data_IF_358020907208
#
_entry.id   IF_358020907208
#
_cell.length_a   1.000
_cell.length_b   1.000
_cell.length_c   1.000
_cell.angle_alpha   90.00
_cell.angle_beta   90.00
_cell.angle_gamma   90.00
#
_symmetry.space_group_name_H-M   'P 1'
#
loop_
_entity.id
_entity.type
_entity.pdbx_description
1 polymer ?
#
# COMPACT_ATOMS: atom_id res chain seq x y z
N UNK A 1 12.56 13.25 -11.78
CA UNK A 1 12.69 12.05 -11.58
C UNK A 1 11.61 11.60 -12.23
N UNK A 2 11.79 10.58 -13.21
CA UNK A 2 10.27 9.57 -13.37
C UNK A 2 10.12 8.37 -12.19
N UNK A 3 8.33 8.01 -12.44
CA UNK A 3 8.27 6.71 -10.89
C UNK A 3 9.09 5.89 -11.52
N UNK A 4 9.28 5.55 -12.62
CA UNK A 4 10.21 3.90 -13.14
C UNK A 4 11.58 4.33 -12.17
N UNK A 5 11.76 5.55 -12.95
CA UNK A 5 13.53 5.37 -12.69
C UNK A 5 13.45 5.02 -11.13
N UNK A 6 12.82 5.94 -10.05
CA UNK A 6 12.82 5.35 -8.62
C UNK A 6 12.41 4.47 -8.57
N UNK A 7 11.35 4.12 -8.97
CA UNK A 7 11.13 1.94 -8.91
C UNK A 7 12.09 1.14 -9.13
N UNK A 8 12.75 1.82 -10.19
CA UNK A 8 14.16 0.64 -10.87
C UNK A 8 15.09 0.87 -10.20
N UNK A 9 14.94 2.21 -9.07
CA UNK A 9 16.43 1.85 -8.06
C UNK A 9 15.91 1.15 -7.04
N UNK A 10 14.08 1.10 -6.51
CA UNK A 10 14.21 0.36 -5.02
C UNK A 10 14.19 -0.71 -5.62
N UNK A 11 13.95 -1.68 -6.93
CA UNK A 11 14.34 -2.97 -7.30
C UNK A 11 15.50 -3.08 -7.18
N UNK A 12 16.43 -2.52 -7.57
CA UNK A 12 17.52 -2.86 -7.74
C UNK A 12 18.43 -3.25 -6.19
N UNK A 13 17.87 -2.24 -5.32
CA UNK A 13 18.12 -2.47 -3.85
C UNK A 13 17.79 -3.39 -3.06
N UNK A 14 16.07 -3.93 -3.86
CA UNK A 14 15.35 -4.94 -3.21
C UNK A 14 16.32 -6.30 -3.75
N UNK A 15 16.99 -6.66 -4.90
CA UNK A 15 17.34 -7.29 -5.65
C UNK A 15 18.93 -7.80 -4.50
N UNK A 16 19.32 -6.72 -3.91
CA UNK A 16 20.47 -6.73 -3.46
C UNK A 16 20.86 -7.22 -2.38
N UNK A 17 19.64 -6.84 -1.31
CA UNK A 17 19.66 -6.59 -0.14
C UNK A 17 18.61 -7.58 0.50
N UNK A 18 17.51 -7.67 0.05
CA UNK A 18 15.64 -8.42 0.48
C UNK A 18 15.94 -9.63 -1.02
N UNK A 19 16.52 -10.61 -1.19
CA UNK A 19 16.52 -11.10 -2.52
C UNK A 19 15.01 -12.11 -2.30
N UNK A 20 14.55 -12.99 -0.94
CA UNK A 20 12.99 -13.15 -1.41
C UNK A 20 12.22 -12.29 -1.48
N UNK A 21 12.37 -11.49 -1.48
CA UNK A 21 11.14 -10.50 -1.69
C UNK A 21 11.25 -9.78 -3.23
N UNK A 22 12.67 -9.57 -3.29
CA UNK A 22 12.66 -9.32 -5.13
C UNK A 22 12.08 -10.66 -5.66
N UNK A 23 12.59 -11.78 -5.23
CA UNK A 23 11.82 -12.93 -6.16
C UNK A 23 10.15 -13.21 -6.09
N UNK A 24 9.60 -12.20 -4.88
CA UNK A 24 8.37 -12.48 -4.43
C UNK A 24 7.59 -10.72 -6.16
N UNK A 25 8.78 -10.92 -6.53
CA UNK A 25 7.46 -9.42 -7.22
C UNK A 25 6.96 -9.94 -8.51
N UNK A 26 5.78 -9.87 -8.88
CA UNK A 26 4.74 -10.54 -9.88
C UNK A 26 5.41 -10.18 -10.95
N UNK A 27 5.13 -10.79 -12.12
CA UNK A 27 5.36 -10.06 -13.79
C UNK A 27 4.77 -9.18 -13.73
N UNK A 28 4.79 -8.62 -15.21
CA UNK A 28 4.23 -7.29 -15.68
C UNK A 28 2.42 -7.60 -15.81
N UNK A 29 1.70 -6.50 -15.25
CA UNK A 29 0.27 -6.60 -15.43
C UNK A 29 0.62 -6.05 -17.02
N UNK A 30 -0.48 -6.74 -17.57
CA UNK A 30 -0.96 -6.46 -19.24
C UNK A 30 -1.84 -4.95 -19.38
N UNK A 31 -1.49 -4.65 -20.52
CA UNK A 31 -2.26 -3.35 -20.71
C UNK A 31 -4.03 -3.82 -20.55
N UNK A 32 -4.57 -4.67 -20.98
CA UNK A 32 -5.97 -5.50 -20.63
C UNK A 32 -6.33 -5.52 -19.13
N UNK A 33 -5.41 -6.05 -18.13
CA UNK A 33 -5.41 -5.83 -17.02
C UNK A 33 -5.52 -4.51 -15.86
N UNK A 34 -4.74 -3.68 -16.68
CA UNK A 34 -4.97 -2.44 -16.44
C UNK A 34 -5.91 -1.59 -16.64
N UNK A 35 -6.75 -2.09 -17.80
CA UNK A 35 -7.88 -1.08 -18.56
C UNK A 35 -9.04 -1.91 -17.68
N UNK A 36 -9.23 -3.33 -17.25
CA UNK A 36 -9.92 -3.52 -16.45
C UNK A 36 -10.35 -3.09 -14.92
N UNK A 37 -9.12 -3.11 -14.62
CA UNK A 37 -9.02 -2.47 -13.13
C UNK A 37 -9.75 -1.04 -13.34
N UNK A 38 -9.24 -0.45 -14.21
CA UNK A 38 -9.53 1.25 -14.15
C UNK A 38 -11.29 1.23 -14.77
N UNK A 39 -11.64 0.16 -15.23
CA UNK A 39 -13.33 0.17 -15.87
C UNK A 39 -14.14 -0.17 -14.70
N UNK A 40 -13.40 -1.22 -13.80
CA UNK A 40 -14.08 -1.81 -12.14
C UNK A 40 -14.24 -0.88 -11.35
N UNK A 41 -12.87 0.26 -10.85
CA UNK A 41 -13.02 1.11 -10.10
C UNK A 41 -13.90 2.19 -10.27
N UNK A 42 -14.30 2.54 -12.12
CA UNK A 42 -14.95 3.72 -12.41
C UNK A 42 -13.90 5.06 -11.99
N UNK A 43 -12.74 4.70 -12.23
CA UNK A 43 -11.81 5.78 -11.94
C UNK A 43 -10.18 5.41 -12.98
N UNK A 44 -9.53 6.62 -13.52
CA UNK A 44 -8.40 6.09 -14.21
C UNK A 44 -7.08 6.71 -12.85
N UNK A 45 -6.18 5.58 -12.86
CA UNK A 45 -4.94 5.34 -12.60
C UNK A 45 -4.19 6.64 -13.02
N UNK A 46 -3.32 7.28 -12.32
CA UNK A 46 -1.91 8.48 -12.39
C UNK A 46 -1.29 7.09 -13.63
N UNK A 47 -0.56 7.99 -14.25
CA UNK A 47 0.26 7.39 -15.26
C UNK A 47 1.23 6.69 -14.46
N UNK A 48 1.87 7.55 -13.27
CA UNK A 48 2.93 6.58 -12.53
C UNK A 48 2.44 5.41 -12.04
N UNK A 49 1.30 4.95 -11.13
CA UNK A 49 0.82 3.71 -10.81
C UNK A 49 0.39 3.05 -11.61
N UNK A 50 -0.13 3.00 -12.93
CA UNK A 50 -0.04 1.98 -14.18
C UNK A 50 1.47 1.85 -14.89
N UNK A 51 2.36 2.71 -15.32
CA UNK A 51 3.91 2.57 -15.50
C UNK A 51 4.71 1.49 -14.51
N UNK A 52 4.36 1.56 -13.40
CA UNK A 52 5.35 1.04 -11.92
C UNK A 52 3.84 -0.55 -12.35
N UNK A 53 2.93 -1.31 -12.22
CA UNK A 53 2.02 -2.25 -12.65
C UNK A 53 2.37 -3.12 -13.80
N UNK A 54 2.67 -1.85 -14.64
CA UNK A 54 2.69 -2.59 -16.45
C UNK A 54 4.79 -3.06 -16.34
N UNK A 55 5.21 -3.10 -14.64
CA UNK A 55 6.81 -3.40 -14.88
C UNK A 55 6.45 -4.71 -13.84
N UNK A 56 6.33 -4.15 -12.82
CA UNK A 56 5.50 -5.73 -11.87
C UNK A 56 4.38 -5.39 -11.60
N UNK A 57 3.44 -6.67 -11.54
CA UNK A 57 2.35 -6.23 -11.60
C UNK A 57 1.97 -6.75 -9.65
N UNK A 58 2.48 -5.86 -8.62
CA UNK A 58 2.61 -6.06 -7.52
C UNK A 58 3.72 -7.12 -6.72
N UNK A 59 2.89 -7.84 -6.21
CA UNK A 59 3.97 -9.26 -5.65
C UNK A 59 3.16 -10.60 -5.88
N UNK A 60 3.88 -11.18 -5.74
CA UNK A 60 3.08 -12.93 -6.46
C UNK A 60 1.78 -13.10 -5.04
N UNK A 61 0.70 -13.30 -5.92
CA UNK A 61 -0.30 -13.84 -4.90
C UNK A 61 -0.24 -14.77 -3.72
N UNK A 62 -1.06 -14.69 -2.58
CA UNK A 62 -1.20 -15.61 -1.57
C UNK A 62 -1.86 -16.89 -2.66
N UNK A 63 -2.61 -16.76 -3.42
CA UNK A 63 -3.14 -18.18 -3.70
C UNK A 63 -2.21 -19.28 -4.54
N UNK A 64 -0.92 -18.70 -5.01
CA UNK A 64 0.15 -19.73 -5.76
C UNK A 64 1.32 -20.03 -5.30
N UNK A 65 1.75 -20.07 -3.85
CA UNK A 65 2.60 -20.17 -2.94
C UNK A 65 1.61 -21.00 -1.75
N UNK A 66 2.20 -22.31 -1.39
CA UNK A 66 2.00 -23.49 -0.13
C UNK A 66 1.44 -22.61 1.06
N UNK A 67 2.34 -21.09 1.24
CA UNK A 67 2.28 -20.59 2.45
C UNK A 67 2.30 -19.28 1.99
N UNK A 68 1.23 -18.61 1.12
CA UNK A 68 1.31 -17.37 0.90
C UNK A 68 0.92 -16.10 1.84
N UNK A 69 0.25 -16.45 2.07
CA UNK A 69 0.01 -15.59 3.46
C UNK A 69 1.21 -14.96 4.09
N UNK A 70 1.76 -15.85 4.43
CA UNK A 70 3.80 -15.66 4.90
C UNK A 70 4.65 -15.36 3.88
N UNK A 71 4.16 -14.87 2.28
CA UNK A 71 5.16 -14.42 1.77
C UNK A 71 5.69 -13.11 1.87
N UNK A 72 7.60 -13.00 1.59
CA UNK A 72 7.83 -12.49 2.32
C UNK A 72 7.67 -10.87 1.58
N UNK A 73 7.27 -10.06 2.12
CA UNK A 73 6.65 -8.44 1.38
C UNK A 73 7.54 -7.54 0.55
N UNK A 74 7.61 -7.41 -0.41
CA UNK A 74 8.07 -6.58 -1.23
C UNK A 74 8.07 -4.96 -1.09
N UNK A 75 7.65 -5.12 0.19
CA UNK A 75 7.87 -3.28 0.81
C UNK A 75 8.18 -4.18 2.18
N UNK A 76 8.89 -2.52 2.79
CA UNK A 76 9.26 -2.89 4.45
C UNK A 76 7.34 -3.13 5.15
N UNK A 77 7.17 -4.45 5.39
CA UNK A 77 6.68 -5.00 6.33
C UNK A 77 4.90 -4.51 5.65
N UNK A 78 5.01 -4.02 4.35
CA UNK A 78 3.69 -4.23 3.60
C UNK A 78 3.69 -4.69 2.07
N UNK A 79 2.39 -5.17 1.68
CA UNK A 79 2.47 -5.86 0.26
C UNK A 79 2.70 -4.93 -0.49
N UNK A 80 3.09 -5.39 -1.48
CA UNK A 80 2.64 -4.27 -2.99
C UNK A 80 1.60 -5.10 -3.85
N UNK A 81 0.24 -4.54 -3.96
CA UNK A 81 -0.92 -4.74 -4.35
C UNK A 81 -0.71 -5.57 -6.25
N UNK A 82 -1.49 -6.36 -6.75
CA UNK A 82 -1.34 -6.48 -7.85
C UNK A 82 -2.63 -5.50 -7.93
N UNK A 83 -3.27 -5.75 -9.87
CA UNK A 83 -4.36 -5.31 -10.02
C UNK A 83 -5.46 -6.16 -9.39
N UNK A 84 -5.53 -7.34 -9.43
CA UNK A 84 -6.34 -8.57 -9.11
C UNK A 84 -6.89 -7.85 -7.46
N UNK A 85 -5.73 -7.84 -6.68
CA UNK A 85 -5.79 -7.43 -5.30
C UNK A 85 -6.21 -6.34 -5.05
N UNK A 86 -5.82 -5.38 -5.79
CA UNK A 86 -6.38 -3.60 -5.75
C UNK A 86 -7.92 -3.85 -5.65
N UNK A 87 -8.08 -4.42 -7.13
CA UNK A 87 -9.74 -4.95 -7.09
C UNK A 87 -10.54 -5.20 -5.72
N UNK A 88 -9.85 -6.63 -5.15
CA UNK A 88 -10.70 -7.23 -4.40
C UNK A 88 -10.32 -6.55 -2.61
N UNK A 89 -9.61 -5.95 -2.42
CA UNK A 89 -9.24 -4.82 -1.13
C UNK A 89 -10.56 -3.77 -1.40
N UNK A 90 -10.58 -2.95 -2.60
CA UNK A 90 -11.47 -1.76 -2.77
C UNK A 90 -12.87 -2.61 -2.77
N UNK A 91 -13.57 -3.46 -3.59
CA UNK A 91 -14.37 -4.14 -3.37
C UNK A 91 -15.05 -4.16 -2.18
N UNK A 92 -14.37 -5.18 -0.82
CA UNK A 92 -14.33 -5.43 0.08
C UNK A 92 -14.39 -4.01 0.78
N UNK A 93 -13.63 -3.14 1.06
CA UNK A 93 -13.72 -1.80 1.42
C UNK A 93 -14.66 -0.70 1.29
N UNK A 94 -15.17 -0.78 -0.37
CA UNK A 94 -16.23 -0.26 -0.67
C UNK A 94 -17.78 -0.36 -0.64
N UNK A 95 -17.83 -2.22 -0.03
CA UNK A 95 -19.33 -2.73 0.47
C UNK A 95 -19.43 -2.67 1.56
N UNK A 96 -18.83 -1.84 2.61
CA UNK A 96 -18.90 -1.18 3.85
C UNK A 96 -19.70 -0.10 3.90
N UNK A 97 -19.72 0.20 3.14
CA UNK A 97 -20.84 1.75 2.06
C UNK A 97 -22.49 0.73 2.14
N UNK A 98 -22.40 0.14 1.85
CA UNK A 98 -23.66 -0.94 1.59
C UNK A 98 -24.22 -1.30 2.88
N UNK A 99 -24.32 -1.21 4.11
CA UNK A 99 -23.79 -2.00 5.27
C UNK A 99 -25.42 -0.87 5.68
N UNK A 100 -26.09 -1.30 6.58
CA UNK A 100 -27.31 -0.58 7.47
C UNK A 100 -27.06 0.58 8.39
N UNK A 101 -25.89 0.23 9.22
CA UNK A 101 -24.77 1.60 10.16
C UNK A 101 -23.84 2.48 9.49
N UNK A 102 -23.78 2.48 8.34
CA UNK A 102 -22.87 3.03 7.40
C UNK A 102 -22.69 4.60 7.78
N UNK A 103 -23.45 5.55 8.32
CA UNK A 103 -23.50 6.53 8.88
C UNK A 103 -22.20 6.59 10.02
N UNK A 104 -22.96 5.41 10.94
CA UNK A 104 -21.67 5.57 11.90
C UNK A 104 -20.44 5.09 11.88
N UNK A 105 -20.36 4.20 10.80
CA UNK A 105 -18.73 4.05 10.17
C UNK A 105 -18.50 4.81 9.66
N UNK A 106 -19.04 5.93 8.88
CA UNK A 106 -18.73 7.43 8.03
C UNK A 106 -18.32 8.22 9.45
N UNK A 107 -18.79 8.36 10.65
CA UNK A 107 -18.36 9.10 11.77
C UNK A 107 -17.41 9.11 12.48
N UNK A 108 -16.51 7.58 12.08
CA UNK A 108 -15.46 7.40 12.76
C UNK A 108 -14.26 7.55 12.48
N UNK A 109 -13.91 8.05 11.13
CA UNK A 109 -13.58 8.78 10.31
C UNK A 109 -12.80 10.27 10.52
N UNK A 110 -11.69 10.22 10.53
CA UNK A 110 -10.87 11.31 11.12
C UNK A 110 -9.71 11.75 10.36
N UNK A 111 -9.28 13.26 10.32
CA UNK A 111 -7.73 13.45 10.03
C UNK A 111 -7.12 14.09 11.17
N UNK A 112 -5.69 13.94 10.76
CA UNK A 112 -4.93 14.70 11.47
C UNK A 112 -4.59 15.85 11.47
N UNK A 113 -4.42 17.29 12.13
CA UNK A 113 -4.65 18.55 11.97
C UNK A 113 -3.98 18.69 10.88
N UNK A 114 -2.97 18.62 10.62
CA UNK A 114 -1.79 18.86 9.50
C UNK A 114 -2.73 18.58 7.81
N UNK A 115 -3.89 17.54 8.12
CA UNK A 115 -4.51 17.04 6.74
C UNK A 115 -5.94 17.61 6.82
N UNK A 116 -6.36 18.00 7.81
CA UNK A 116 -7.82 18.95 7.80
C UNK A 116 -7.99 19.81 6.51
N UNK A 117 -9.63 19.03 5.84
CA UNK A 117 -9.72 19.82 3.93
C UNK A 117 -8.54 19.78 3.05
N UNK A 118 -7.64 18.74 3.79
CA UNK A 118 -7.00 17.96 2.47
C UNK A 118 -7.20 16.39 2.31
N UNK A 119 -8.02 15.90 2.99
CA UNK A 119 -8.09 14.44 3.21
C UNK A 119 -9.71 14.49 3.71
N UNK A 120 -10.69 14.03 3.02
CA UNK A 120 -11.74 13.83 3.42
C UNK A 120 -12.08 13.19 4.79
N UNK A 121 -12.96 13.59 5.84
CA UNK A 121 -12.91 12.70 7.21
C UNK A 121 -14.16 12.05 7.14
N UNK A 122 -14.25 10.85 6.32
CA UNK A 122 -14.76 9.94 5.94
C UNK A 122 -14.00 8.20 6.34
N UNK A 123 -14.44 7.30 6.93
CA UNK A 123 -13.75 5.97 7.06
C UNK A 123 -13.64 5.36 6.22
N UNK A 124 -14.25 5.28 4.86
CA UNK A 124 -14.28 4.99 3.76
C UNK A 124 -15.38 5.72 2.82
N UNK A 125 -13.96 5.92 1.61
CA UNK A 125 -14.58 6.51 -0.08
C UNK A 125 -14.40 5.56 -0.97
N UNK A 126 -15.06 5.51 -2.03
CA UNK A 126 -14.51 4.78 -2.91
C UNK A 126 -13.56 5.52 -4.38
N UNK A 127 -12.91 6.60 -3.99
CA UNK A 127 -12.18 7.70 -4.23
C UNK A 127 -10.67 7.08 -3.74
N UNK A 128 -10.77 6.50 -2.70
CA UNK A 128 -9.17 5.82 -1.99
C UNK A 128 -9.26 4.15 -2.46
N UNK A 129 -7.82 4.36 -3.50
CA UNK A 129 -7.70 3.24 -4.15
C UNK A 129 -6.33 2.28 -3.70
N UNK A 130 -6.22 1.74 -2.82
CA UNK A 130 -5.53 0.80 -2.44
C UNK A 130 -4.35 0.41 -3.57
N UNK A 131 -3.23 0.31 -2.80
CA UNK A 131 -1.85 0.10 -4.02
C UNK A 131 -0.65 -0.89 -2.73
N UNK A 132 -0.92 -0.33 -1.62
CA UNK A 132 0.06 -1.11 -0.68
C UNK A 132 -0.70 -1.91 0.70
N UNK A 133 -0.72 -2.50 1.03
CA UNK A 133 -1.32 -2.77 2.76
C UNK A 133 -0.64 -3.94 3.20
N UNK A 134 -1.59 -3.68 4.39
CA UNK A 134 -0.37 -4.58 5.46
C UNK A 134 -1.18 -6.03 5.31
N UNK A 135 0.07 -7.13 5.61
CA UNK A 135 -0.02 -8.75 5.57
C UNK A 135 -1.44 -9.29 5.55
N UNK A 136 -2.37 -8.68 6.11
CA UNK A 136 -3.56 -9.26 6.25
C UNK A 136 -4.43 -8.30 6.00
N UNK A 137 -3.99 -7.12 4.92
CA UNK A 137 -5.33 -6.37 3.88
C UNK A 137 -6.52 -5.88 4.64
N UNK A 138 -5.93 -5.09 6.00
CA UNK A 138 -6.94 -4.43 6.60
C UNK A 138 -6.50 -3.19 6.16
N UNK A 139 -5.38 -2.43 6.55
CA UNK A 139 -4.95 -1.48 6.92
C UNK A 139 -3.92 -0.57 5.25
N UNK A 140 -4.17 -0.34 4.34
CA UNK A 140 -3.81 0.60 2.97
C UNK A 140 -2.77 1.75 3.08
N UNK A 141 -2.10 1.96 2.00
CA UNK A 141 -1.52 3.01 1.50
C UNK A 141 -2.09 3.16 -0.16
N UNK A 142 -2.73 4.13 -0.44
CA UNK A 142 -3.43 4.17 -1.86
C UNK A 142 -3.54 5.32 -1.78
N UNK A 143 -4.57 5.70 -3.33
CA UNK A 143 -4.62 7.07 -4.17
C UNK A 143 -5.73 7.39 -3.04
N UNK A 144 -5.66 8.56 -2.76
CA UNK A 144 -7.15 9.31 -3.17
C UNK A 144 -7.49 10.63 -4.33
N UNK A 145 -8.67 9.82 -5.15
CA UNK A 145 -8.72 10.28 -6.27
C UNK A 145 -10.19 10.83 -5.96
N UNK A 146 -10.81 11.17 -4.72
CA UNK A 146 -11.64 12.36 -4.51
C UNK A 146 -11.27 12.92 -3.46
N UNK A 147 -10.05 13.70 -3.32
CA UNK A 147 -10.32 14.41 -1.93
C UNK A 147 -10.90 15.50 -1.67
N UNK A 148 -10.09 15.90 -0.80
CA UNK A 148 -11.52 17.12 0.29
C UNK A 148 -10.68 18.51 -0.44
N UNK A 149 -11.53 19.69 -0.26
CA UNK A 149 -11.76 20.79 -0.80
C UNK A 149 -10.05 21.26 -1.16
N UNK A 150 -9.38 21.68 -0.69
CA UNK A 150 -8.06 21.50 -0.52
C UNK A 150 -7.11 20.89 -0.81
N UNK A 151 -7.60 19.31 -1.15
CA UNK A 151 -6.61 18.31 -1.78
C UNK A 151 -6.02 18.38 -2.90
N UNK A 152 -5.61 17.24 -2.74
CA UNK A 152 -4.80 16.96 -4.52
C UNK A 152 -5.24 15.95 -5.57
N UNK A 153 -6.01 15.68 -6.41
CA UNK A 153 -6.79 14.50 -6.89
C UNK A 153 -5.17 13.42 -6.69
N UNK A 154 -5.18 12.21 -6.58
CA UNK A 154 -3.82 11.29 -6.93
C UNK A 154 -2.66 11.63 -5.64
N UNK A 155 -3.15 12.22 -4.82
CA UNK A 155 -2.21 11.89 -3.13
C UNK A 155 -2.23 11.10 -2.96
N UNK A 156 -1.28 10.41 -1.62
CA UNK A 156 -1.04 9.54 -1.27
C UNK A 156 -1.73 9.51 0.22
N UNK A 157 -2.60 8.65 0.74
CA UNK A 157 -3.23 8.69 1.87
C UNK A 157 -2.85 7.58 2.63
N UNK A 158 -2.90 7.34 3.99
CA UNK A 158 -3.26 5.67 5.16
C UNK A 158 -4.67 5.92 5.17
N UNK A 159 -5.15 4.64 4.73
CA UNK A 159 -6.95 4.23 5.28
C UNK A 159 -6.72 2.66 5.50
N UNK A 160 -7.77 2.54 6.50
CA UNK A 160 -8.20 0.83 6.69
C UNK A 160 -9.15 1.05 7.85
N UNK A 161 -9.39 -0.39 8.38
CA UNK A 161 -9.75 -0.99 9.82
C UNK A 161 -9.30 0.06 10.67
N UNK A 162 -8.00 0.11 11.11
CA UNK A 162 -6.97 0.42 12.25
C UNK A 162 -6.68 1.73 11.67
N UNK A 163 -6.66 2.34 10.45
CA UNK A 163 -6.36 3.72 10.18
C UNK A 163 -7.25 4.23 9.47
N UNK A 164 -7.95 4.77 11.00
CA UNK A 164 -9.21 5.62 11.07
C UNK A 164 -8.73 7.28 11.02
N UNK A 165 -7.94 7.75 11.90
CA UNK A 165 -7.45 8.82 11.31
C UNK A 165 -6.14 8.92 9.79
N UNK A 166 -6.26 9.76 9.31
CA UNK A 166 -5.97 9.99 7.86
C UNK A 166 -4.60 11.18 7.63
N UNK A 167 -3.59 10.70 7.03
CA UNK A 167 -3.34 11.86 6.91
C UNK A 167 -2.50 11.68 5.38
N UNK A 168 -1.73 13.05 5.19
CA UNK A 168 -0.83 12.57 3.49
C UNK A 168 0.33 11.98 4.21
N UNK A 169 0.83 10.79 3.19
CA UNK A 169 1.72 9.95 2.92
C UNK A 169 2.60 10.60 2.34
N UNK A 170 1.87 11.12 0.55
CA UNK A 170 3.14 11.90 0.13
C UNK A 170 2.34 12.45 -0.98
N UNK A 171 2.74 13.38 -1.57
CA UNK A 171 1.82 14.78 -2.80
C UNK A 171 1.19 13.86 -3.58
N UNK A 172 2.29 12.74 -4.35
CA UNK A 172 1.94 11.70 -5.57
C UNK A 172 2.79 10.20 -5.87
N UNK A 173 2.29 9.38 -6.36
CA UNK A 173 2.76 8.15 -5.87
C UNK A 173 4.50 8.33 -6.48
N UNK A 174 5.27 8.75 -7.47
CA UNK A 174 6.50 9.28 -7.35
C UNK A 174 7.02 9.64 -6.28
N UNK A 175 6.30 10.40 -5.25
CA UNK A 175 7.09 10.95 -4.39
C UNK A 175 7.32 9.91 -2.91
N UNK A 176 5.96 9.00 -2.96
CA UNK A 176 5.82 7.57 -2.49
C UNK A 176 7.06 6.75 -2.08
N UNK A 177 7.23 6.27 -4.02
CA UNK A 177 8.27 5.16 -4.21
C UNK A 177 10.00 6.16 -3.62
N UNK A 178 9.53 7.42 -3.29
CA UNK A 178 11.29 8.41 -3.82
C UNK A 178 11.22 8.28 -1.98
N UNK A 179 10.19 8.40 -1.23
CA UNK A 179 9.97 8.09 0.57
C UNK A 179 10.81 6.33 0.85
N UNK A 180 10.28 5.89 -0.19
CA UNK A 180 10.46 4.14 -0.12
C UNK A 180 11.90 3.77 -0.24
N UNK A 181 12.50 4.61 -1.26
CA UNK A 181 14.18 4.29 -1.88
C UNK A 181 14.77 5.04 -0.82
N UNK A 182 13.97 6.25 -0.43
CA UNK A 182 15.03 6.82 1.08
C UNK A 182 14.89 5.95 2.23
N UNK A 183 13.44 5.57 2.84
CA UNK A 183 13.49 4.53 3.58
C UNK A 183 14.56 3.64 3.90
N UNK A 184 14.31 3.18 2.68
CA UNK A 184 15.72 1.66 2.69
C UNK A 184 17.04 1.87 2.72
N UNK A 185 17.40 3.28 2.28
CA UNK A 185 19.06 3.28 2.25
C UNK A 185 19.22 3.95 3.80
N UNK A 186 18.03 3.76 4.72
CA UNK A 186 18.61 4.51 6.25
C UNK A 186 19.46 3.23 6.82
N UNK A 187 19.13 1.75 5.96
CA UNK A 187 19.11 0.81 6.78
C UNK A 187 18.26 0.30 8.15
N UNK A 188 17.36 0.99 8.15
CA UNK A 188 16.09 0.87 9.10
C UNK A 188 15.25 -0.28 8.94
N UNK A 189 15.19 -0.79 7.62
CA UNK A 189 14.40 -1.87 7.47
C UNK A 189 15.42 -3.18 6.94
N UNK A 190 15.45 -3.96 7.91
CA UNK A 190 16.36 -5.07 7.29
C UNK A 190 16.27 -6.15 6.49
N UNK A 191 16.51 -7.50 6.45
CA UNK A 191 16.20 -8.55 5.66
C UNK A 191 16.31 -9.09 6.96
N UNK A 192 15.27 -9.72 7.61
CA UNK A 192 14.80 -10.43 8.60
C UNK A 192 14.53 -11.92 8.65
N UNK A 193 14.05 -12.64 9.85
CA UNK A 193 13.23 -13.61 9.78
C UNK A 193 12.13 -13.90 11.10
N UNK A 194 10.92 -13.70 10.55
CA UNK A 194 9.78 -14.06 11.54
C UNK A 194 9.90 -15.14 11.76
N UNK A 195 9.24 -15.43 12.96
CA UNK A 195 8.06 -16.81 13.62
C UNK A 195 6.77 -16.96 13.14
N UNK A 196 6.76 -17.85 12.46
CA UNK A 196 5.52 -17.88 11.95
C UNK A 196 4.33 -19.47 12.62
N UNK A 197 3.56 -19.65 12.36
CA UNK A 197 2.50 -21.09 12.79
C UNK A 197 2.16 -20.91 11.39
N UNK A 198 2.38 -22.44 10.41
CA UNK A 198 1.73 -23.10 9.55
C UNK A 198 1.15 -23.61 9.53
N UNK A 199 0.50 -23.73 8.39
CA UNK A 199 -1.29 -24.77 7.66
C UNK A 199 -1.02 -25.85 9.27
N UNK A 200 -0.22 -26.64 9.46
CA UNK A 200 -0.14 -27.70 9.77
C UNK A 200 0.18 -27.46 11.06
N UNK A 201 -0.28 -26.50 11.66
CA UNK A 201 0.34 -26.30 13.33
C UNK A 201 1.89 -26.36 13.77
N UNK A 202 2.45 -26.75 12.92
CA UNK A 202 3.90 -25.99 12.93
C UNK A 202 4.51 -24.81 13.03
N UNK A 203 5.68 -24.80 13.57
CA UNK A 203 6.52 -23.44 13.85
C UNK A 203 7.09 -23.35 12.82
N UNK A 204 7.83 -22.30 11.85
CA UNK A 204 8.49 -21.95 11.19
C UNK A 204 9.33 -20.35 10.91
N UNK A 205 10.55 -20.00 11.26
CA UNK A 205 11.29 -19.15 10.99
C UNK A 205 10.81 -18.44 9.16
N UNK A 206 10.32 -17.87 8.69
CA UNK A 206 10.26 -17.21 7.60
C UNK A 206 10.92 -16.31 6.97
N UNK A 207 11.22 -15.77 6.05
CA UNK A 207 11.86 -14.90 5.42
C UNK A 207 10.95 -13.56 5.19
N UNK A 208 11.64 -12.30 6.21
CA UNK A 208 10.48 -10.99 6.14
C UNK A 208 11.28 -9.78 5.79
N UNK A 209 10.74 -8.82 5.33
CA UNK A 209 11.38 -7.32 5.23
C UNK A 209 10.66 -6.66 6.03
N UNK A 210 11.41 -6.13 7.01
CA UNK A 210 11.36 -5.06 7.82
C UNK A 210 11.75 -5.46 9.41
N UNK A 211 11.58 -4.35 10.00
CA UNK A 211 11.90 -5.03 11.68
C UNK A 211 10.35 -5.26 12.39
N UNK A 212 10.13 -6.60 13.27
CA UNK A 212 9.30 -7.09 13.56
C UNK A 212 8.32 -6.44 14.44
N UNK A 213 8.91 -5.36 15.21
CA UNK A 213 8.29 -4.62 16.39
C UNK A 213 7.98 -2.94 15.74
N UNK A 214 8.47 -2.63 14.39
CA UNK A 214 8.02 -1.55 13.80
C UNK A 214 7.34 -1.55 12.19
N UNK A 215 6.65 -0.57 11.66
CA UNK A 215 5.58 -0.49 10.61
C UNK A 215 5.81 0.64 10.04
N UNK A 216 6.08 0.31 8.48
CA UNK A 216 6.48 1.77 7.74
C UNK A 216 5.01 2.77 7.74
N UNK A 217 4.04 2.43 8.62
CA UNK A 217 3.19 3.43 8.81
C UNK A 217 3.66 4.50 9.28
N UNK A 218 4.25 3.58 10.48
CA UNK A 218 5.15 4.30 11.62
C UNK A 218 5.90 5.81 10.56
N UNK A 219 7.03 5.32 9.99
CA UNK A 219 8.01 5.94 9.15
C UNK A 219 7.40 7.47 8.30
N UNK A 220 6.07 6.64 7.72
CA UNK A 220 5.18 7.96 6.94
C UNK A 220 4.78 8.46 7.40
N UNK A 221 4.33 8.13 8.77
CA UNK A 221 3.64 9.07 9.69
C UNK A 221 4.63 10.33 10.24
N UNK A 222 5.52 10.21 11.02
CA UNK A 222 6.67 10.47 11.08
C UNK A 222 7.31 11.72 10.44
N UNK A 223 6.92 11.36 9.24
CA UNK A 223 7.31 12.17 8.20
C UNK A 223 6.33 13.48 7.46
N UNK A 224 5.08 13.03 7.67
CA UNK A 224 3.81 13.94 7.69
C UNK A 224 3.96 14.55 9.27
N UNK A 225 4.42 14.36 10.17
CA UNK A 225 3.81 15.09 11.39
C UNK A 225 5.28 16.15 11.45
N UNK A 226 6.95 15.46 10.28
CA UNK A 226 7.81 16.86 10.59
C UNK A 226 7.71 17.74 9.77
N UNK A 227 6.44 17.82 8.63
CA UNK A 227 6.23 18.74 8.16
C UNK A 227 5.54 19.56 8.29
N UNK A 228 4.29 19.31 9.41
CA UNK A 228 3.15 20.05 9.86
C UNK A 228 3.77 20.57 11.29
N UNK A 229 4.46 20.50 11.71
CA UNK A 229 4.94 21.39 13.02
C UNK A 229 6.34 22.32 12.46
#
# INVERSE_FOLDING_TARGET
MLALEVFDGYVSWLRDNVPHAYENLAPPATPAELDALERHLGYHLPAEVRAVLAVHNGQKSTDTAEHTEYATPCLPTLSLLSTTLIRECWDRWNALRDTPDIEQLQDMGDVFPGAAGLVKPLYSSPGWIPLWSDPINADYIGLDLDPDVRGTTGQIINFGRDEERHFICAPNYTSLLQILLDEVHTGAWPATEMETELPDGSWADLPWFGAPDDHFFNALYGRFKAQTT
#
